data_IF_498476123681
#
_entry.id   IF_498476123681
#
_cell.length_a   1.000
_cell.length_b   1.000
_cell.length_c   1.000
_cell.angle_alpha   90.00
_cell.angle_beta   90.00
_cell.angle_gamma   90.00
#
_symmetry.space_group_name_H-M   'P 1'
#
loop_
_entity.id
_entity.type
_entity.pdbx_description
1 polymer ?
#
# COMPACT_ATOMS: atom_id res chain seq x y z
N UNK A 1 5.01 -18.61 -15.17
CA UNK A 1 5.92 -20.27 -14.75
C UNK A 1 6.80 -20.43 -13.67
N UNK A 2 7.20 -19.01 -13.02
CA UNK A 2 8.13 -18.95 -11.82
C UNK A 2 7.56 -19.40 -10.84
N UNK A 3 6.18 -18.76 -10.33
CA UNK A 3 5.37 -19.55 -9.03
C UNK A 3 4.78 -20.79 -8.88
N UNK A 4 4.60 -21.35 -9.93
CA UNK A 4 4.13 -22.83 -9.70
C UNK A 4 5.48 -23.99 -9.34
N UNK A 5 6.74 -23.29 -9.54
CA UNK A 5 7.86 -23.65 -8.99
C UNK A 5 8.33 -24.24 -7.70
N UNK A 6 7.70 -22.69 -6.92
CA UNK A 6 7.82 -22.11 -5.83
C UNK A 6 6.45 -23.32 -5.35
N UNK A 7 5.94 -23.29 -4.96
CA UNK A 7 4.45 -24.08 -4.51
C UNK A 7 4.84 -25.39 -4.74
N UNK A 8 5.31 -26.12 -5.96
CA UNK A 8 5.46 -27.18 -6.22
C UNK A 8 6.83 -27.68 -5.01
N UNK A 9 7.79 -27.03 -5.48
CA UNK A 9 8.91 -27.32 -4.11
C UNK A 9 8.66 -27.34 -2.41
N UNK A 10 7.33 -26.23 -2.81
CA UNK A 10 6.85 -26.06 -0.87
C UNK A 10 6.33 -27.33 -0.54
N UNK A 11 5.27 -27.89 -1.19
CA UNK A 11 4.58 -29.23 -1.25
C UNK A 11 5.49 -30.29 -1.59
N UNK A 12 6.64 -30.15 -2.21
CA UNK A 12 7.21 -31.82 -2.36
C UNK A 12 8.12 -31.97 -0.91
N UNK A 13 8.77 -30.40 -0.52
CA UNK A 13 9.52 -30.52 0.99
C UNK A 13 8.55 -30.87 2.11
N UNK A 14 7.36 -30.18 2.00
CA UNK A 14 6.08 -30.90 2.93
C UNK A 14 5.89 -32.56 2.59
N UNK A 15 6.03 -32.89 1.59
CA UNK A 15 5.69 -34.59 1.36
C UNK A 15 6.94 -34.98 1.79
N UNK A 16 8.02 -35.03 1.77
CA UNK A 16 9.34 -35.35 2.28
C UNK A 16 9.30 -36.00 3.32
N UNK A 17 9.66 -34.20 4.17
CA UNK A 17 9.76 -33.98 5.47
C UNK A 17 8.11 -35.10 6.08
N UNK A 18 7.21 -35.04 5.70
CA UNK A 18 6.20 -35.51 6.35
C UNK A 18 6.27 -37.64 6.23
N UNK A 19 7.02 -37.70 5.29
CA UNK A 19 7.98 -39.27 4.52
C UNK A 19 8.88 -39.85 5.73
N UNK A 20 9.39 -38.68 5.76
CA UNK A 20 10.74 -38.46 6.79
C UNK A 20 10.57 -38.98 7.97
N UNK A 21 9.45 -38.23 8.41
CA UNK A 21 8.62 -38.74 9.85
C UNK A 21 7.98 -40.10 10.07
N UNK A 22 7.60 -40.20 9.26
CA UNK A 22 6.48 -41.43 9.14
C UNK A 22 7.27 -42.55 9.18
N UNK A 23 8.57 -42.65 8.24
CA UNK A 23 9.53 -43.67 8.39
C UNK A 23 10.36 -43.82 9.65
N UNK A 24 10.93 -43.21 10.61
CA UNK A 24 11.32 -42.95 11.85
C UNK A 24 10.30 -43.39 12.28
N UNK A 25 9.03 -43.07 12.50
CA UNK A 25 7.96 -43.18 13.86
C UNK A 25 7.97 -44.71 13.40
N UNK A 26 7.76 -45.59 12.27
CA UNK A 26 7.76 -47.02 11.87
C UNK A 26 9.31 -47.31 12.46
N UNK A 27 10.55 -47.42 11.97
CA UNK A 27 11.59 -47.53 12.37
C UNK A 27 11.99 -47.39 14.17
N UNK A 28 11.53 -46.55 14.89
CA UNK A 28 11.04 -46.68 15.87
C UNK A 28 10.25 -47.76 16.87
N UNK A 29 8.99 -48.05 16.07
CA UNK A 29 7.82 -47.90 16.49
C UNK A 29 8.73 -49.94 16.47
N UNK A 30 9.20 -50.41 15.61
CA UNK A 30 9.54 -51.87 15.08
C UNK A 30 10.96 -52.23 16.18
N UNK A 31 11.85 -51.49 16.81
CA UNK A 31 13.14 -51.59 17.41
C UNK A 31 13.10 -51.28 18.77
N UNK A 32 12.06 -50.16 18.95
CA UNK A 32 12.10 -49.76 20.52
C UNK A 32 10.68 -49.41 21.03
N UNK A 33 9.68 -50.22 21.05
CA UNK A 33 8.21 -49.69 21.51
C UNK A 33 8.03 -48.93 22.51
N UNK A 34 9.37 -48.74 23.50
CA UNK A 34 9.21 -48.47 25.28
C UNK A 34 9.19 -46.97 24.73
N UNK A 35 9.97 -46.59 23.75
CA UNK A 35 10.68 -44.93 23.22
C UNK A 35 9.42 -44.61 22.66
N UNK A 36 8.41 -44.95 21.79
CA UNK A 36 7.62 -44.40 21.38
C UNK A 36 6.96 -43.29 21.51
N UNK A 37 6.42 -43.53 23.13
CA UNK A 37 5.52 -42.85 23.71
C UNK A 37 6.72 -41.29 24.09
N UNK A 38 7.75 -41.24 24.46
CA UNK A 38 8.72 -40.37 24.37
C UNK A 38 8.95 -39.42 23.19
N UNK A 39 8.83 -40.04 22.02
CA UNK A 39 9.13 -39.77 21.08
C UNK A 39 7.69 -38.82 20.52
N UNK A 40 6.80 -39.37 20.70
CA UNK A 40 5.39 -38.99 20.36
C UNK A 40 4.84 -37.25 21.30
N UNK A 41 5.52 -37.09 22.35
CA UNK A 41 5.52 -36.01 23.14
C UNK A 41 6.19 -35.25 22.73
N UNK A 42 7.66 -35.59 22.61
CA UNK A 42 8.54 -34.76 21.51
C UNK A 42 8.14 -34.33 20.19
N UNK A 43 7.60 -35.00 19.23
CA UNK A 43 7.46 -34.33 18.28
C UNK A 43 5.60 -33.70 18.36
N UNK A 44 4.97 -33.88 19.29
CA UNK A 44 3.85 -33.23 19.46
C UNK A 44 4.32 -32.04 20.05
N UNK A 45 5.30 -31.41 20.66
CA UNK A 45 5.65 -30.38 20.94
C UNK A 45 6.59 -29.49 19.50
N UNK A 46 7.52 -30.96 18.45
CA UNK A 46 7.52 -30.00 17.50
C UNK A 46 6.45 -29.44 16.60
N UNK A 47 5.10 -30.74 16.24
CA UNK A 47 4.83 -29.91 15.59
C UNK A 47 3.56 -29.08 15.62
N UNK A 48 3.82 -28.18 16.76
CA UNK A 48 3.61 -26.88 16.78
C UNK A 48 4.59 -26.28 16.37
N UNK A 49 4.87 -26.41 14.85
CA UNK A 49 5.63 -25.29 14.28
C UNK A 49 4.58 -24.47 13.12
N UNK A 50 4.12 -23.85 14.19
CA UNK A 50 3.96 -22.36 13.05
C UNK A 50 4.83 -22.21 12.84
N UNK A 51 4.39 -22.18 11.31
CA UNK A 51 5.13 -21.17 10.79
C UNK A 51 5.18 -19.97 11.00
N UNK A 52 5.86 -19.40 12.33
CA UNK A 52 6.60 -18.24 12.69
C UNK A 52 7.17 -17.37 11.50
N UNK A 53 6.29 -16.82 10.62
CA UNK A 53 7.08 -15.92 9.67
C UNK A 53 7.90 -15.68 10.64
N UNK A 54 8.97 -15.58 10.67
CA UNK A 54 10.13 -14.66 10.80
C UNK A 54 10.58 -13.70 10.07
N UNK A 55 9.54 -12.50 10.91
CA UNK A 55 10.36 -11.27 9.94
C UNK A 55 11.81 -11.06 10.69
N UNK A 56 12.43 -10.73 9.36
CA UNK A 56 14.10 -10.70 9.73
C UNK A 56 14.11 -9.44 10.10
N UNK A 57 13.32 -8.44 10.42
CA UNK A 57 13.38 -7.10 11.34
C UNK A 57 12.54 -7.13 12.64
N UNK A 58 12.44 -8.14 13.07
CA UNK A 58 12.26 -8.25 14.95
C UNK A 58 10.87 -7.14 15.08
N UNK A 59 10.20 -6.95 14.72
CA UNK A 59 8.50 -6.68 14.62
C UNK A 59 7.57 -7.78 14.40
N UNK A 60 6.64 -8.10 15.39
CA UNK A 60 5.90 -9.16 15.13
C UNK A 60 4.71 -7.69 14.52
N UNK A 61 4.43 -7.53 13.35
CA UNK A 61 3.55 -6.84 12.91
C UNK A 61 2.94 -7.64 12.19
N UNK A 62 1.50 -7.71 12.60
CA UNK A 62 0.17 -8.47 11.56
C UNK A 62 0.40 -8.09 9.81
N UNK A 63 0.30 -9.45 9.49
CA UNK A 63 0.90 -9.12 7.64
C UNK A 63 0.35 -8.41 7.33
N UNK A 64 -1.60 -8.28 7.82
CA UNK A 64 -2.55 -7.05 7.21
C UNK A 64 -2.27 -5.84 7.82
N UNK A 65 -0.66 -5.32 8.31
CA UNK A 65 -0.68 -4.09 8.66
C UNK A 65 -0.32 -3.38 7.13
N UNK A 66 0.53 -4.33 6.36
CA UNK A 66 0.96 -3.70 5.23
C UNK A 66 -0.11 -3.48 4.52
N UNK A 67 -1.15 -3.59 4.13
CA UNK A 67 -2.69 -3.28 3.20
C UNK A 67 -3.37 -2.18 3.97
N UNK A 68 -3.00 -1.62 5.15
CA UNK A 68 -3.22 -0.53 5.59
C UNK A 68 -2.26 0.51 5.09
N UNK A 69 -1.45 0.67 5.36
CA UNK A 69 -0.20 1.21 4.82
C UNK A 69 -0.61 1.59 3.31
N UNK A 70 -0.74 0.65 2.30
CA UNK A 70 -1.33 0.59 1.16
C UNK A 70 -2.12 1.85 0.75
N UNK A 71 -3.46 1.37 1.63
CA UNK A 71 -4.48 2.29 1.36
C UNK A 71 -4.04 3.39 1.76
N UNK A 72 -3.84 3.87 2.72
CA UNK A 72 -3.34 5.05 2.80
C UNK A 72 -2.33 5.96 1.77
N UNK A 73 -1.32 5.17 1.46
CA UNK A 73 -0.76 5.46 0.13
C UNK A 73 -1.30 6.03 -1.45
N UNK A 74 -2.43 4.42 -1.70
CA UNK A 74 -3.29 4.97 -2.73
C UNK A 74 -4.07 6.18 -2.22
N UNK A 75 -4.75 6.36 -0.96
CA UNK A 75 -5.29 7.67 -1.12
C UNK A 75 -4.39 8.71 -1.21
N UNK A 76 -3.27 8.49 -0.93
CA UNK A 76 -2.26 9.94 -1.45
C UNK A 76 -2.03 10.30 -2.36
N UNK A 77 -2.17 8.94 -3.47
CA UNK A 77 -2.35 8.77 -5.01
C UNK A 77 -2.94 9.61 -5.71
N UNK A 78 -4.32 9.64 -5.16
CA UNK A 78 -5.97 10.04 -5.58
C UNK A 78 -5.26 11.67 -5.90
N UNK A 79 -4.80 12.07 -4.80
CA UNK A 79 -4.84 13.23 -4.91
C UNK A 79 -3.94 14.13 -6.16
N UNK A 80 -3.21 13.28 -6.93
CA UNK A 80 -2.71 13.27 -7.96
C UNK A 80 -3.75 13.99 -9.17
N UNK A 81 -4.86 13.31 -8.97
CA UNK A 81 -5.94 13.28 -10.19
C UNK A 81 -6.51 15.39 -9.20
N UNK A 82 -6.82 15.83 -8.76
CA UNK A 82 -7.69 16.50 -7.89
C UNK A 82 -6.43 17.83 -8.32
N UNK A 83 -5.25 17.49 -8.20
CA UNK A 83 -4.18 18.41 -8.61
C UNK A 83 -4.02 18.60 -10.23
N UNK A 84 -4.20 17.59 -11.18
CA UNK A 84 -4.70 17.96 -12.75
C UNK A 84 -5.90 18.83 -12.38
N UNK A 85 -6.64 18.35 -12.02
CA UNK A 85 -8.34 19.53 -11.84
C UNK A 85 -8.28 20.97 -11.72
N UNK A 86 -7.52 20.85 -10.71
CA UNK A 86 -7.23 22.25 -9.95
C UNK A 86 -6.27 22.66 -11.32
N UNK A 87 -5.26 22.37 -11.97
CA UNK A 87 -4.03 23.00 -13.23
C UNK A 87 -5.54 23.19 -14.44
N UNK A 88 -5.82 22.63 -14.74
CA UNK A 88 -6.76 22.90 -15.99
C UNK A 88 -7.67 23.49 -15.60
N UNK A 89 -8.53 24.07 -14.24
CA UNK A 89 -9.19 24.67 -13.89
C UNK A 89 -8.87 26.19 -14.27
N UNK A 90 -7.67 26.58 -14.28
CA UNK A 90 -7.05 27.46 -14.42
C UNK A 90 -6.47 28.28 -16.33
N UNK A 91 -6.74 26.83 -16.60
CA UNK A 91 -6.85 27.26 -18.64
C UNK A 91 -8.08 27.48 -18.72
N UNK A 92 -8.24 28.93 -19.49
CA UNK A 92 -9.51 28.96 -20.30
C UNK A 92 -9.51 28.27 -21.25
N UNK A 93 -8.83 27.84 -22.22
CA UNK A 93 -9.30 26.71 -23.20
C UNK A 93 -10.12 25.27 -22.63
N UNK A 94 -9.40 25.09 -21.95
CA UNK A 94 -9.70 23.61 -20.95
C UNK A 94 -11.26 23.34 -20.55
N UNK A 95 -11.32 24.62 -19.59
CA UNK A 95 -12.86 24.21 -18.46
C UNK A 95 -13.96 25.54 -18.73
N UNK A 96 -15.11 25.78 -18.60
CA UNK A 96 -15.90 26.85 -18.44
C UNK A 96 -15.39 27.29 -17.21
N UNK A 97 -15.11 26.81 -16.17
CA UNK A 97 -14.50 27.64 -15.20
C UNK A 97 -13.13 28.06 -15.02
N UNK A 98 -12.38 27.54 -15.79
CA UNK A 98 -11.32 28.37 -16.55
C UNK A 98 -11.64 29.47 -17.38
N UNK A 99 -12.33 29.49 -18.13
CA UNK A 99 -12.71 30.61 -18.85
C UNK A 99 -13.24 32.10 -18.14
N UNK A 100 -13.94 31.51 -16.59
CA UNK A 100 -14.49 32.42 -16.09
C UNK A 100 -13.75 33.10 -15.12
N UNK A 101 -12.52 32.07 -14.86
CA UNK A 101 -11.74 32.40 -13.63
C UNK A 101 -10.23 33.29 -14.79
N UNK A 102 -10.25 33.31 -15.73
CA UNK A 102 -9.54 34.48 -16.76
C UNK A 102 -10.12 35.66 -16.47
N UNK A 103 -11.30 35.87 -16.68
CA UNK A 103 -11.77 37.16 -16.71
C UNK A 103 -11.78 38.16 -15.38
N UNK A 104 -11.03 37.07 -13.92
CA UNK A 104 -11.63 37.81 -12.98
C UNK A 104 -9.78 38.20 -12.87
N UNK A 105 -9.54 39.57 -11.76
CA UNK A 105 -8.67 40.42 -12.05
C UNK A 105 -7.79 40.19 -11.02
N UNK A 106 -7.63 38.83 -10.94
CA UNK A 106 -6.40 38.09 -10.03
C UNK A 106 -5.27 37.41 -10.65
N UNK A 107 -3.98 38.05 -10.20
CA UNK A 107 -2.81 37.31 -10.90
C UNK A 107 -3.01 35.59 -10.71
N UNK A 108 -2.81 34.96 -12.09
CA UNK A 108 -2.91 33.40 -11.89
C UNK A 108 -2.28 32.64 -10.93
N UNK A 109 -1.16 33.21 -10.34
CA UNK A 109 -0.55 32.44 -9.72
C UNK A 109 -1.12 32.17 -8.26
N UNK A 110 -1.39 33.31 -8.11
CA UNK A 110 -2.19 33.52 -6.54
C UNK A 110 -3.53 32.23 -6.77
N UNK A 111 -4.26 32.23 -8.04
CA UNK A 111 -5.21 31.36 -7.98
C UNK A 111 -5.22 29.85 -7.80
N UNK A 112 -3.80 29.96 -8.55
CA UNK A 112 -2.94 28.33 -8.38
C UNK A 112 -3.28 28.01 -6.79
N UNK A 113 -2.34 28.98 -6.16
CA UNK A 113 -2.30 28.74 -5.01
C UNK A 113 -3.18 28.56 -3.91
N UNK A 114 -4.06 29.07 -4.14
CA UNK A 114 -5.20 28.79 -3.04
C UNK A 114 -5.91 27.39 -3.95
N UNK A 115 -6.38 26.94 -4.84
CA UNK A 115 -6.43 25.80 -5.12
C UNK A 115 -6.13 24.66 -4.57
N UNK A 116 -4.37 24.71 -4.31
CA UNK A 116 -3.57 24.26 -4.08
C UNK A 116 -3.93 23.36 -2.43
N UNK A 117 -3.75 24.97 -1.91
CA UNK A 117 -3.74 25.13 -0.50
C UNK A 117 -5.05 24.63 -0.39
N UNK A 118 -6.43 25.23 -0.49
CA UNK A 118 -7.26 23.83 -0.16
C UNK A 118 -7.54 22.84 -0.68
N UNK A 119 -7.00 22.18 -1.66
CA UNK A 119 -7.04 20.89 -2.35
C UNK A 119 -5.96 20.07 -1.03
N UNK A 120 -5.10 20.62 -0.76
CA UNK A 120 -3.86 20.26 0.41
C UNK A 120 -4.92 19.79 1.69
N UNK A 121 -5.15 20.91 2.41
CA UNK A 121 -6.11 20.96 3.60
C UNK A 121 -7.03 19.58 3.37
N UNK A 122 -7.94 19.56 2.30
CA UNK A 122 -9.19 18.59 2.14
C UNK A 122 -8.48 17.32 1.99
N UNK A 123 -7.15 16.75 1.76
CA UNK A 123 -6.69 16.00 1.46
C UNK A 123 -5.92 15.51 2.85
N UNK A 124 -5.56 16.32 3.81
CA UNK A 124 -4.77 16.14 5.07
C UNK A 124 -6.22 15.41 5.54
N UNK A 125 -7.15 16.27 5.77
CA UNK A 125 -8.59 15.83 6.22
C UNK A 125 -8.69 14.41 5.87
N UNK A 126 -8.39 14.17 4.93
CA UNK A 126 -9.39 12.81 4.12
C UNK A 126 -8.19 11.78 4.85
N UNK A 127 -6.90 12.35 4.49
CA UNK A 127 -5.97 11.08 5.25
C UNK A 127 -5.93 10.75 6.97
N UNK A 128 -6.72 11.90 7.60
CA UNK A 128 -6.77 11.59 9.27
C UNK A 128 -8.04 10.99 9.17
N UNK A 129 -9.10 11.37 8.21
CA UNK A 129 -10.07 10.63 8.35
C UNK A 129 -9.49 9.17 8.02
N UNK A 130 -9.20 8.52 7.07
CA UNK A 130 -8.44 7.24 6.63
C UNK A 130 -7.92 6.37 7.65
N UNK A 131 -6.84 6.88 8.09
CA UNK A 131 -6.09 6.89 9.25
C UNK A 131 -6.40 6.59 10.49
N UNK A 132 -7.71 7.48 10.71
CA UNK A 132 -8.63 7.20 12.30
C UNK A 132 -9.43 5.90 11.85
N UNK A 133 -9.98 5.96 10.83
CA UNK A 133 -11.03 4.25 10.34
C UNK A 133 -10.44 3.11 10.84
N UNK A 134 -8.90 3.18 9.74
CA UNK A 134 -7.90 2.50 10.18
C UNK A 134 -7.53 1.78 11.59
N UNK A 135 -7.32 2.63 12.88
CA UNK A 135 -7.29 3.03 13.76
C UNK A 135 -8.63 2.33 14.91
N UNK A 136 -9.87 2.78 14.31
CA UNK A 136 -10.88 3.20 15.23
C UNK A 136 -11.64 1.67 15.06
N UNK A 137 -11.90 1.41 13.78
CA UNK A 137 -12.80 0.36 12.91
C UNK A 137 -12.20 -0.83 13.24
N UNK A 138 -10.72 -0.64 12.75
CA UNK A 138 -9.57 -2.16 11.91
C UNK A 138 -8.93 -2.66 13.64
N UNK A 139 -9.42 -1.37 14.40
CA UNK A 139 -8.17 -1.87 15.82
C UNK A 139 -6.95 -2.06 15.35
N UNK A 140 -6.08 -1.52 14.10
CA UNK A 140 -5.10 -1.63 14.19
C UNK A 140 -3.79 -0.94 14.38
N UNK A 141 -3.17 -1.62 15.13
CA UNK A 141 -2.20 -0.77 15.89
C UNK A 141 -1.37 -0.15 15.42
N UNK A 142 -0.59 1.01 14.75
CA UNK A 142 0.24 2.02 14.84
C UNK A 142 1.70 2.02 15.59
N UNK A 143 1.31 1.38 16.37
CA UNK A 143 2.39 1.84 17.75
C UNK A 143 2.26 2.94 18.05
N UNK A 144 3.75 3.51 18.57
CA UNK A 144 3.80 4.75 18.91
C UNK A 144 3.66 5.98 17.72
N UNK A 145 4.05 5.21 16.62
CA UNK A 145 4.17 5.67 15.31
C UNK A 145 2.95 6.15 14.70
N UNK A 146 1.70 6.25 14.93
CA UNK A 146 0.63 6.83 14.45
C UNK A 146 0.57 8.23 13.96
N UNK A 147 1.87 9.33 14.74
CA UNK A 147 1.58 10.41 14.24
C UNK A 147 2.80 10.60 12.52
N UNK A 148 3.37 9.66 12.92
CA UNK A 148 4.56 9.38 11.98
C UNK A 148 4.00 9.22 10.66
N UNK A 149 2.98 8.35 10.54
CA UNK A 149 2.29 7.72 9.53
C UNK A 149 0.76 8.79 8.85
N UNK A 150 0.42 10.14 9.64
CA UNK A 150 -0.42 10.90 9.60
C UNK A 150 0.28 12.26 8.68
N UNK A 151 1.94 12.11 9.23
CA UNK A 151 2.82 13.20 8.41
C UNK A 151 3.44 12.70 7.27
N UNK A 152 3.29 11.17 7.08
CA UNK A 152 3.96 10.65 5.74
C UNK A 152 2.99 10.77 5.20
N UNK A 153 1.37 10.69 5.20
CA UNK A 153 0.07 10.59 4.24
C UNK A 153 0.24 12.32 4.00
N UNK A 154 0.29 12.64 4.77
CA UNK A 154 0.28 14.57 4.53
C UNK A 154 1.35 14.78 3.48
N UNK A 155 2.60 14.91 3.63
CA UNK A 155 3.60 14.50 2.74
C UNK A 155 3.49 13.84 1.55
N UNK A 156 2.73 12.85 1.35
CA UNK A 156 2.25 11.97 0.18
C UNK A 156 1.43 12.76 -0.73
N UNK A 157 0.38 13.46 0.12
CA UNK A 157 -0.52 14.07 -0.36
C UNK A 157 -0.20 15.34 -0.96
N UNK A 158 0.53 15.97 -0.34
CA UNK A 158 1.25 17.27 -0.73
C UNK A 158 1.95 17.00 -2.27
N UNK A 159 3.00 16.05 -2.57
CA UNK A 159 3.87 15.63 -3.67
C UNK A 159 2.89 15.18 -4.37
N UNK A 160 1.72 14.37 -4.51
CA UNK A 160 1.05 13.94 -5.38
C UNK A 160 -0.15 15.20 -5.79
N UNK A 161 -0.29 16.07 -5.33
CA UNK A 161 -0.87 17.27 -5.66
C UNK A 161 -0.19 18.23 -6.88
N UNK A 162 1.19 18.31 -6.41
CA UNK A 162 2.08 19.05 -6.79
C UNK A 162 2.57 18.46 -8.37
N UNK A 163 2.53 17.03 -8.40
CA UNK A 163 2.56 16.35 -9.94
C UNK A 163 1.82 16.51 -10.54
N UNK A 164 0.35 16.42 -10.19
CA UNK A 164 -0.81 16.65 -10.78
C UNK A 164 -0.79 18.23 -11.57
N UNK A 165 -0.65 18.67 -10.36
CA UNK A 165 -0.49 20.30 -11.08
C UNK A 165 0.38 20.96 -12.36
N UNK A 166 1.84 19.99 -11.86
CA UNK A 166 2.76 20.31 -13.09
C UNK A 166 2.36 19.79 -13.69
N UNK A 167 2.04 18.49 -13.97
CA UNK A 167 1.10 17.57 -15.37
C UNK A 167 0.05 18.24 -16.04
N UNK A 168 -0.84 19.15 -15.19
CA UNK A 168 -1.63 20.01 -15.74
C UNK A 168 -1.37 21.41 -16.52
N UNK A 169 -0.36 22.21 -16.30
CA UNK A 169 0.63 23.06 -16.79
C UNK A 169 1.41 22.65 -17.62
N UNK A 170 2.26 22.07 -17.77
CA UNK A 170 3.35 21.57 -18.51
C UNK A 170 2.85 20.53 -19.97
N UNK A 171 1.78 20.02 -19.73
CA UNK A 171 1.13 19.47 -20.77
C UNK A 171 0.28 20.69 -21.49
N UNK A 172 0.56 20.33 -23.11
CA UNK A 172 -0.30 20.67 -23.82
C UNK A 172 -1.19 19.82 -24.43
N UNK A 173 -2.49 20.34 -24.32
CA UNK A 173 -3.94 19.38 -25.40
C UNK A 173 -4.77 19.61 -24.86
N UNK A 174 -5.64 17.95 -25.21
CA UNK A 174 -7.27 18.60 -24.16
C UNK A 174 -6.91 17.53 -22.99
N UNK A 175 -7.82 17.78 -22.24
CA UNK A 175 -7.97 17.33 -20.67
C UNK A 175 -8.09 16.06 -20.78
N UNK A 176 -8.52 15.23 -22.02
CA UNK A 176 -8.13 13.03 -21.88
C UNK A 176 -6.72 12.96 -22.18
N UNK A 177 -5.98 14.03 -22.82
CA UNK A 177 -4.49 13.74 -22.73
C UNK A 177 -4.01 13.85 -21.65
N UNK A 178 -4.44 14.59 -20.96
CA UNK A 178 -3.78 15.01 -19.57
C UNK A 178 -3.80 13.88 -18.64
N UNK A 179 -5.66 13.80 -18.45
CA UNK A 179 -5.65 12.47 -18.01
C UNK A 179 -4.96 11.19 -18.19
N UNK A 180 -5.21 10.78 -19.11
CA UNK A 180 -3.86 9.73 -19.68
C UNK A 180 -2.31 9.45 -19.18
N UNK A 181 -1.78 11.01 -19.27
CA UNK A 181 -0.19 10.66 -18.88
C UNK A 181 -0.77 10.31 -17.42
N UNK A 182 -1.50 11.08 -16.59
CA UNK A 182 -1.82 11.32 -15.09
C UNK A 182 -2.14 10.26 -14.67
N UNK A 183 -3.04 9.54 -15.24
CA UNK A 183 -3.18 7.93 -14.84
C UNK A 183 -2.17 6.81 -15.52
N UNK A 184 -1.52 7.18 -16.56
CA UNK A 184 -0.52 6.46 -16.71
C UNK A 184 0.97 6.96 -15.06
N UNK A 185 1.22 8.26 -14.72
CA UNK A 185 2.12 8.08 -13.75
C UNK A 185 1.45 7.52 -12.64
N UNK A 186 0.32 7.43 -12.15
CA UNK A 186 -0.35 7.01 -11.07
C UNK A 186 -0.06 5.87 -11.14
N UNK A 187 -0.71 4.69 -12.24
CA UNK A 187 -0.37 3.41 -12.38
C UNK A 187 1.33 3.52 -11.82
N UNK A 188 2.20 3.63 -12.54
CA UNK A 188 3.71 3.64 -12.88
C UNK A 188 3.98 3.78 -11.42
N UNK A 189 3.67 5.06 -10.52
CA UNK A 189 3.99 5.22 -8.89
C UNK A 189 3.53 3.86 -8.38
N UNK A 190 1.80 3.67 -8.20
CA UNK A 190 1.38 2.57 -7.64
C UNK A 190 2.34 1.10 -7.89
N UNK A 191 2.54 0.86 -8.95
CA UNK A 191 3.22 -0.29 -9.50
C UNK A 191 5.01 -0.33 -8.16
N UNK A 192 5.46 0.47 -8.56
CA UNK A 192 6.76 1.25 -8.47
C UNK A 192 6.98 0.97 -6.54
N UNK A 193 5.77 1.44 -6.22
CA UNK A 193 5.38 1.55 -4.34
C UNK A 193 4.91 -0.06 -4.17
N UNK A 194 5.07 -1.16 -5.18
CA UNK A 194 4.53 -2.21 -4.55
C UNK A 194 2.91 -2.45 -3.72
N UNK A 195 1.97 -1.30 -4.48
CA UNK A 195 0.76 -1.31 -3.44
C UNK A 195 -0.18 -2.06 -4.02
N UNK A 196 0.43 -2.76 -5.49
CA UNK A 196 -0.63 -3.92 -5.82
C UNK A 196 -0.26 -5.40 -5.57
N UNK A 197 0.61 -5.79 -4.94
CA UNK A 197 1.26 -6.76 -4.33
C UNK A 197 0.83 -7.72 -3.25
#
# INVERSE_FOLDING_TARGET
VKESDIYSSLIKTFIDQYQQNVSLITDVAMEHPEKLADMIASMSDTTGATIQEISLKGTDKDPYTQYFYALIAMTCLIATMVGLNNGNDIQADLTPVGARRNVAPMPKLVQVAYDFVASFILYCIIVAFVTGVCAFVFQQDFGNNAALVLLGGCIGSFTSLAIGTVIAIFTRGSVQKKEGLCVAVFMISSFLAGLQW
#
